data_IF_854464319706
#
_entry.id   IF_854464319706
#
_cell.length_a   1.000
_cell.length_b   1.000
_cell.length_c   1.000
_cell.angle_alpha   90.00
_cell.angle_beta   90.00
_cell.angle_gamma   90.00
#
_symmetry.space_group_name_H-M   'P 1'
#
loop_
_entity.id
_entity.type
_entity.pdbx_description
1 polymer ?
#
# COMPACT_ATOMS: atom_id res chain seq x y z
N UNK A 1 -20.63 -3.71 37.69
CA UNK A 1 -20.14 -2.46 36.90
C UNK A 1 -19.14 -2.60 36.19
N UNK A 2 -19.08 -3.55 35.02
CA UNK A 2 -18.06 -3.79 34.62
C UNK A 2 -17.66 -2.89 33.73
N UNK A 3 -16.87 -1.99 34.02
CA UNK A 3 -15.81 -1.24 32.87
C UNK A 3 -14.93 -1.72 32.02
N UNK A 4 -15.54 -2.19 30.69
CA UNK A 4 -14.43 -2.81 30.01
C UNK A 4 -14.12 -1.45 29.37
N UNK A 5 -13.30 -0.97 29.56
CA UNK A 5 -12.60 0.18 28.96
C UNK A 5 -11.98 -0.22 27.44
N UNK A 6 -13.24 -0.18 26.69
CA UNK A 6 -12.61 -0.47 25.14
C UNK A 6 -11.81 0.39 24.73
N UNK A 7 -10.42 -0.05 24.76
CA UNK A 7 -9.22 0.58 24.39
C UNK A 7 -9.71 0.71 22.64
N UNK A 8 -10.42 1.53 22.17
CA UNK A 8 -10.29 2.09 20.70
C UNK A 8 -9.09 2.62 20.44
N UNK A 9 -8.34 1.71 19.68
CA UNK A 9 -7.36 2.37 18.82
C UNK A 9 -7.36 3.23 17.85
N UNK A 10 -6.45 4.60 18.30
CA UNK A 10 -6.71 5.86 17.43
C UNK A 10 -5.88 5.45 16.46
N UNK A 11 -6.55 6.11 14.94
CA UNK A 11 -6.30 6.22 13.93
C UNK A 11 -5.30 7.41 13.59
N UNK A 12 -3.90 7.49 13.58
CA UNK A 12 -3.00 8.85 13.70
C UNK A 12 -3.74 9.59 12.07
N UNK A 13 -4.19 10.74 12.15
CA UNK A 13 -4.65 11.92 10.85
C UNK A 13 -3.18 12.33 9.99
N UNK A 14 -1.71 11.88 11.07
CA UNK A 14 -0.64 12.54 10.48
C UNK A 14 0.14 11.52 9.29
N UNK A 15 -0.19 10.28 9.49
CA UNK A 15 0.70 9.09 9.40
C UNK A 15 -0.29 7.70 8.92
N UNK A 16 0.22 7.50 7.60
CA UNK A 16 -0.24 6.60 6.77
C UNK A 16 1.32 5.50 6.76
N UNK A 17 0.76 4.56 6.29
CA UNK A 17 1.97 3.36 5.40
C UNK A 17 1.20 3.01 3.78
N UNK A 18 1.75 2.80 3.07
CA UNK A 18 1.51 2.31 1.51
C UNK A 18 2.73 1.31 1.58
N UNK A 19 2.03 0.41 0.80
CA UNK A 19 2.98 -1.11 0.36
C UNK A 19 3.06 -1.56 -1.46
N UNK A 20 4.07 -1.21 -1.68
CA UNK A 20 4.23 -1.63 -3.07
C UNK A 20 4.68 -2.83 -3.17
N UNK A 21 3.98 -3.78 -3.85
CA UNK A 21 4.57 -5.35 -4.18
C UNK A 21 4.48 -4.98 -5.52
N UNK A 22 5.68 -5.97 -5.65
CA UNK A 22 6.32 -5.59 -7.74
C UNK A 22 6.52 -7.00 -7.86
N UNK A 23 5.83 -7.75 -8.71
CA UNK A 23 6.05 -9.25 -9.19
C UNK A 23 6.13 -9.14 -10.83
N UNK A 24 6.64 -10.38 -11.54
CA UNK A 24 6.45 -10.98 -12.85
C UNK A 24 5.32 -11.34 -13.31
N UNK A 25 4.24 -11.04 -14.12
CA UNK A 25 3.22 -12.02 -14.82
C UNK A 25 3.45 -11.83 -16.19
N UNK A 26 3.74 -12.80 -16.94
CA UNK A 26 3.37 -13.11 -18.31
C UNK A 26 4.74 -11.90 -18.62
N UNK A 27 5.64 -11.81 -18.36
CA UNK A 27 6.87 -11.72 -18.84
C UNK A 27 6.80 -9.62 -18.20
N UNK A 28 6.20 -9.47 -17.59
CA UNK A 28 5.53 -8.19 -17.37
C UNK A 28 5.85 -7.42 -16.45
N UNK A 29 6.53 -6.37 -15.93
CA UNK A 29 6.54 -6.31 -14.49
C UNK A 29 4.88 -5.54 -13.81
N UNK A 30 4.82 -6.11 -12.60
CA UNK A 30 3.28 -5.85 -12.34
C UNK A 30 3.46 -5.29 -10.53
N UNK A 31 2.29 -4.30 -10.25
CA UNK A 31 1.91 -3.89 -9.25
C UNK A 31 0.77 -4.49 -7.99
N UNK A 32 0.44 -5.17 -7.08
CA UNK A 32 -0.47 -5.50 -7.14
C UNK A 32 -1.40 -3.57 -6.50
N UNK A 33 -2.46 -3.87 -7.03
CA UNK A 33 -3.37 -2.76 -6.01
C UNK A 33 -4.45 -3.29 -5.13
N UNK A 34 -5.20 -2.59 -4.46
CA UNK A 34 -6.39 -2.54 -3.91
C UNK A 34 -7.56 -1.96 -4.14
N UNK A 35 -8.61 -2.63 -4.34
CA UNK A 35 -9.65 -1.49 -4.68
C UNK A 35 -9.74 -0.59 -3.77
N UNK A 36 -10.31 0.21 -4.49
CA UNK A 36 -10.90 1.65 -3.53
C UNK A 36 -12.29 1.58 -3.81
N UNK A 37 -12.92 1.29 -2.22
CA UNK A 37 -14.53 1.73 -2.07
C UNK A 37 -15.34 2.39 -1.90
N UNK A 38 -16.62 3.42 -2.14
CA UNK A 38 -17.12 4.14 -1.24
C UNK A 38 -17.86 4.12 0.20
N UNK A 39 -18.11 4.63 0.67
CA UNK A 39 -18.49 4.13 2.00
C UNK A 39 -19.77 3.49 1.49
N UNK A 40 -20.52 2.98 1.09
CA UNK A 40 -21.39 2.11 0.48
C UNK A 40 -21.10 0.97 0.10
N UNK A 41 -19.63 0.88 -0.56
CA UNK A 41 -18.78 -0.66 -1.00
C UNK A 41 -18.79 -0.50 -2.49
N UNK A 42 -19.84 0.49 -2.85
CA UNK A 42 -19.12 0.77 -4.81
C UNK A 42 -17.38 0.80 -4.77
N UNK A 43 -17.22 0.08 -5.93
CA UNK A 43 -15.63 -0.13 -6.41
C UNK A 43 -15.89 2.06 -7.63
N UNK A 44 -15.09 2.46 -7.00
CA UNK A 44 -14.46 3.71 -7.50
C UNK A 44 -13.25 3.84 -7.90
N UNK A 45 -12.43 3.09 -7.49
CA UNK A 45 -10.98 3.00 -8.13
C UNK A 45 -10.03 1.65 -7.79
N UNK A 46 -8.81 2.15 -8.06
CA UNK A 46 -7.86 1.27 -7.06
C UNK A 46 -6.63 1.96 -6.39
N UNK A 47 -5.76 1.73 -5.77
CA UNK A 47 -4.71 2.36 -4.49
C UNK A 47 -3.67 1.46 -4.33
N UNK A 48 -2.64 1.68 -3.85
CA UNK A 48 -1.94 1.06 -3.10
C UNK A 48 -2.37 0.63 -1.92
N UNK A 49 -1.92 -1.01 -1.41
CA UNK A 49 -2.66 -1.16 0.18
C UNK A 49 -1.68 -0.36 1.25
N UNK A 50 -2.55 0.57 1.60
CA UNK A 50 -2.19 1.54 2.59
C UNK A 50 -3.16 1.85 3.44
N UNK A 51 -3.12 2.18 4.28
CA UNK A 51 -3.65 2.98 5.55
C UNK A 51 -3.22 3.89 6.50
N UNK A 52 -3.94 4.70 7.26
CA UNK A 52 -3.76 5.13 8.61
C UNK A 52 -2.92 4.21 9.79
N UNK A 53 -1.73 4.78 10.03
CA UNK A 53 -1.34 3.68 11.28
C UNK A 53 -1.97 4.07 12.35
N UNK A 54 -2.38 3.14 13.42
CA UNK A 54 -2.31 3.99 14.90
C UNK A 54 -1.32 4.15 15.87
N UNK A 55 -1.93 4.87 16.20
CA UNK A 55 -1.21 5.95 17.70
C UNK A 55 -0.23 5.29 18.17
N UNK A 56 -0.26 3.73 18.90
CA UNK A 56 0.25 2.93 19.34
C UNK A 56 0.88 2.17 18.55
N UNK A 57 0.87 2.03 17.06
CA UNK A 57 1.30 1.32 16.81
C UNK A 57 2.98 0.78 15.89
N UNK A 58 3.77 0.22 15.67
CA UNK A 58 5.05 0.44 15.32
C UNK A 58 5.12 0.70 13.56
N UNK A 59 5.99 1.45 12.60
CA UNK A 59 5.78 1.19 11.65
C UNK A 59 5.49 0.34 11.29
N UNK A 60 6.50 -0.64 11.12
CA UNK A 60 6.95 -1.90 10.79
C UNK A 60 5.62 -3.09 10.62
N UNK A 61 4.96 -2.72 12.12
CA UNK A 61 3.33 -3.83 12.50
C UNK A 61 2.83 -2.96 11.68
N UNK A 62 2.64 -1.78 11.71
CA UNK A 62 1.35 -1.61 10.97
C UNK A 62 1.66 -1.75 9.13
N UNK A 63 2.94 -1.54 8.50
CA UNK A 63 3.36 -2.08 6.92
C UNK A 63 2.43 -3.46 7.18
N UNK A 64 2.65 -4.52 7.81
CA UNK A 64 2.06 -5.93 7.86
C UNK A 64 0.99 -6.07 8.13
N UNK A 65 -0.20 -5.40 8.98
CA UNK A 65 -1.06 -5.34 9.56
C UNK A 65 -1.64 -4.91 7.79
N UNK A 66 -1.70 -3.32 7.49
CA UNK A 66 -2.40 -2.90 6.32
C UNK A 66 -2.12 -4.17 5.32
N UNK A 67 -1.25 -4.72 5.02
CA UNK A 67 -0.64 -5.47 3.96
C UNK A 67 -1.85 -6.79 4.16
N UNK A 68 -1.82 -6.97 5.42
CA UNK A 68 -3.12 -8.83 5.87
C UNK A 68 -4.30 -8.00 5.08
N UNK A 69 -4.60 -6.94 6.02
CA UNK A 69 -6.14 -6.58 5.60
C UNK A 69 -6.51 -6.17 4.47
N UNK A 70 -5.18 -5.67 3.79
CA UNK A 70 -6.04 -5.49 2.06
C UNK A 70 -5.74 -6.29 1.18
N UNK A 71 -5.27 -7.09 1.65
CA UNK A 71 -4.65 -8.49 0.47
C UNK A 71 -4.65 -9.93 1.35
N UNK A 72 -4.64 -10.06 2.51
CA UNK A 72 -4.53 -11.22 3.02
C UNK A 72 -3.49 -11.93 3.00
N UNK A 73 -2.31 -11.36 2.60
CA UNK A 73 -1.13 -11.85 2.39
C UNK A 73 0.16 -11.53 3.82
N UNK A 74 0.18 -12.83 4.49
CA UNK A 74 1.39 -12.84 5.65
C UNK A 74 2.56 -12.98 5.68
N UNK A 75 3.06 -13.36 4.12
CA UNK A 75 4.37 -14.17 4.43
C UNK A 75 5.43 -13.11 3.28
N UNK A 76 4.97 -11.90 3.32
CA UNK A 76 5.76 -11.50 2.59
C UNK A 76 7.21 -10.38 3.11
N UNK A 77 8.25 -10.46 2.83
CA UNK A 77 9.32 -9.34 3.37
C UNK A 77 8.94 -8.16 3.02
N UNK A 78 8.61 -7.27 3.64
CA UNK A 78 8.59 -5.90 3.42
C UNK A 78 9.57 -5.25 3.85
N UNK A 79 10.39 -4.21 3.05
CA UNK A 79 11.25 -3.55 3.46
C UNK A 79 10.57 -1.70 3.14
N UNK A 80 11.25 -1.07 4.42
CA UNK A 80 10.94 0.32 4.03
C UNK A 80 11.97 1.21 3.04
N UNK A 81 11.54 1.71 2.42
CA UNK A 81 12.20 2.30 1.19
C UNK A 81 12.51 3.61 1.29
N UNK A 82 11.13 4.38 1.67
CA UNK A 82 11.14 5.98 1.33
C UNK A 82 10.19 6.84 2.30
N UNK A 83 10.26 7.94 2.59
CA UNK A 83 9.00 8.69 2.60
C UNK A 83 8.68 9.69 1.93
N UNK A 84 7.17 9.76 1.80
CA UNK A 84 6.52 11.16 1.04
C UNK A 84 5.84 12.35 1.69
N UNK A 85 5.99 13.10 2.05
CA UNK A 85 6.12 14.14 2.53
C UNK A 85 5.32 15.32 1.95
N UNK A 86 5.11 15.54 0.88
CA UNK A 86 4.75 16.71 -0.04
C UNK A 86 3.49 17.35 0.24
N UNK A 87 3.28 18.34 0.41
CA UNK A 87 1.99 19.25 0.97
C UNK A 87 1.02 18.76 -0.39
N UNK A 88 1.61 18.80 -1.46
CA UNK A 88 1.22 18.52 -3.15
C UNK A 88 0.29 17.10 -2.85
N UNK A 89 0.52 16.23 -2.26
CA UNK A 89 0.22 14.59 -2.10
C UNK A 89 -1.49 14.31 -1.54
N UNK A 90 -1.87 15.75 -0.85
CA UNK A 90 -3.34 15.83 -0.42
C UNK A 90 -3.58 17.26 -1.01
N UNK A 91 -3.21 17.74 -2.42
CA UNK A 91 -3.98 18.88 -2.89
C UNK A 91 -5.13 18.37 -3.55
N UNK A 92 -5.76 17.01 -3.72
CA UNK A 92 -6.75 16.08 -4.60
C UNK A 92 -7.91 16.42 -3.20
N UNK A 93 -9.24 17.11 -3.27
CA UNK A 93 -9.84 17.09 -2.43
C UNK A 93 -10.69 15.92 -2.54
N UNK A 94 -10.74 15.38 -3.47
CA UNK A 94 -12.07 14.09 -3.45
C UNK A 94 -10.91 12.91 -2.56
N UNK A 95 -10.12 12.99 -3.03
CA UNK A 95 -8.96 11.70 -2.39
C UNK A 95 -8.78 11.62 -0.92
N UNK A 96 -8.64 13.20 -0.70
CA UNK A 96 -9.06 13.00 1.49
C UNK A 96 -10.16 13.01 1.66
N UNK A 97 -11.25 13.78 0.91
CA UNK A 97 -12.53 13.78 1.39
C UNK A 97 -13.13 11.72 1.78
N UNK A 98 -12.66 11.08 0.57
CA UNK A 98 -12.70 9.42 0.33
C UNK A 98 -11.85 8.85 1.65
N UNK A 99 -10.55 9.34 2.35
CA UNK A 99 -9.90 9.04 2.93
C UNK A 99 -10.39 9.29 4.34
N UNK A 100 -10.99 10.68 4.73
CA UNK A 100 -11.66 11.17 5.81
C UNK A 100 -13.01 9.95 6.35
N UNK A 101 -13.97 10.07 5.17
CA UNK A 101 -15.41 9.19 5.31
C UNK A 101 -14.67 8.05 5.37
N UNK A 102 -13.73 7.36 4.78
CA UNK A 102 -13.35 6.08 5.45
C UNK A 102 -13.12 5.34 6.78
N UNK A 103 -12.27 6.39 6.93
CA UNK A 103 -11.04 6.64 7.94
C UNK A 103 -11.93 6.85 9.45
N UNK A 104 -13.12 7.25 9.04
CA UNK A 104 -13.70 8.29 10.23
C UNK A 104 -12.70 9.79 10.96
N UNK A 105 -11.20 9.93 10.52
CA UNK A 105 -10.64 10.88 10.98
C UNK A 105 -10.33 12.06 9.96
N UNK A 106 -10.15 13.12 10.79
CA UNK A 106 -10.04 14.17 9.95
C UNK A 106 -8.59 14.44 9.42
N UNK A 107 -8.25 14.66 8.10
CA UNK A 107 -7.10 14.67 7.46
C UNK A 107 -6.41 15.93 7.92
N UNK A 108 -4.87 15.91 8.37
CA UNK A 108 -4.57 17.30 7.80
C UNK A 108 -3.59 16.92 7.32
N UNK A 109 -2.19 17.54 6.77
CA UNK A 109 -1.14 17.26 6.84
C UNK A 109 -0.50 15.78 6.66
N UNK A 110 -0.79 14.81 5.53
CA UNK A 110 -0.64 13.43 5.81
C UNK A 110 1.14 12.90 5.20
N UNK A 111 1.93 12.05 5.85
CA UNK A 111 2.95 11.69 5.53
C UNK A 111 2.66 10.18 5.26
N UNK A 112 3.22 9.78 4.23
CA UNK A 112 3.42 8.37 4.13
C UNK A 112 4.79 7.37 4.13
N UNK A 113 4.77 6.77 5.03
CA UNK A 113 5.74 5.63 4.66
C UNK A 113 5.95 4.44 3.98
N UNK A 114 6.49 4.41 2.91
CA UNK A 114 6.56 3.16 1.97
C UNK A 114 7.39 2.48 2.41
N UNK A 115 6.55 1.34 1.80
CA UNK A 115 7.78 -0.33 1.86
C UNK A 115 7.05 -0.71 0.75
N UNK A 116 8.24 -1.86 0.07
CA UNK A 116 8.43 -2.06 -1.11
C UNK A 116 8.64 -3.96 -0.55
N UNK A 117 8.02 -4.79 -1.53
CA UNK A 117 8.36 -6.17 -1.85
C UNK A 117 8.64 -6.79 -3.35
N UNK A 118 9.64 -7.30 -3.50
CA UNK A 118 9.29 -8.70 -4.77
C UNK A 118 8.52 -9.26 -4.47
N UNK A 119 7.85 -9.72 -5.22
CA UNK A 119 6.90 -10.59 -4.83
C UNK A 119 7.23 -12.64 -6.13
N UNK A 120 7.83 -13.66 -5.82
CA UNK A 120 8.05 -14.77 -5.98
C UNK A 120 7.05 -14.85 -7.07
N UNK A 121 6.90 -14.96 -8.06
CA UNK A 121 5.39 -15.81 -9.48
C UNK A 121 4.20 -15.16 -8.71
N UNK A 122 3.87 -13.95 -8.78
CA UNK A 122 2.86 -13.18 -8.17
C UNK A 122 1.23 -13.62 -8.26
N UNK A 123 1.20 -14.42 -9.23
CA UNK A 123 -0.49 -15.56 -9.25
C UNK A 123 -0.16 -16.63 -7.88
N UNK A 124 0.57 -17.13 -7.67
CA UNK A 124 1.44 -17.91 -6.87
C UNK A 124 1.10 -17.44 -5.23
N UNK A 125 1.75 -16.13 -5.06
CA UNK A 125 1.73 -15.66 -4.05
C UNK A 125 0.85 -14.99 -3.41
N UNK A 126 0.28 -14.00 -4.85
CA UNK A 126 -1.26 -13.59 -4.49
C UNK A 126 -2.10 -13.88 -5.58
N UNK A 127 -3.21 -15.11 -5.63
CA UNK A 127 -3.86 -15.50 -6.21
C UNK A 127 -4.97 -14.39 -6.49
N UNK A 128 -4.93 -13.87 -7.67
CA UNK A 128 -5.84 -12.71 -7.52
C UNK A 128 -7.60 -13.28 -7.48
N UNK A 129 -7.40 -14.55 -7.76
CA UNK A 129 -8.53 -15.86 -7.86
C UNK A 129 -9.29 -16.17 -6.63
N UNK A 130 -9.03 -15.77 -5.13
CA UNK A 130 -9.17 -15.61 -3.89
C UNK A 130 -9.81 -14.65 -3.05
N UNK A 131 -9.55 -13.41 -3.79
CA UNK A 131 -9.96 -12.10 -3.60
C UNK A 131 -10.20 -11.28 -4.63
N UNK A 132 -11.42 -11.08 -4.75
CA UNK A 132 -12.03 -10.21 -5.50
C UNK A 132 -11.79 -8.38 -5.47
N UNK A 133 -10.97 -7.89 -4.11
CA UNK A 133 -10.53 -6.91 -3.90
C UNK A 133 -9.22 -6.22 -4.15
N UNK A 134 -8.39 -7.55 -4.77
CA UNK A 134 -6.89 -7.13 -5.02
C UNK A 134 -6.58 -7.75 -7.01
N UNK A 135 -6.14 -6.41 -7.73
CA UNK A 135 -5.90 -7.16 -8.69
C UNK A 135 -4.20 -6.64 -9.25
N UNK A 136 -3.19 -7.26 -9.80
CA UNK A 136 -1.96 -6.88 -10.42
C UNK A 136 -2.23 -6.70 -11.59
N UNK A 137 -1.52 -5.42 -11.90
CA UNK A 137 -1.68 -4.54 -13.05
C UNK A 137 -0.54 -4.46 -13.07
N UNK A 138 -0.37 -4.36 -14.51
CA UNK A 138 0.92 -3.95 -15.71
C UNK A 138 1.30 -2.59 -15.02
N UNK A 139 2.79 -2.45 -14.62
CA UNK A 139 3.21 -0.55 -14.33
C UNK A 139 3.37 -0.19 -15.81
N UNK A 140 2.97 -0.42 -17.00
CA UNK A 140 2.75 0.86 -18.38
C UNK A 140 1.41 0.70 -18.88
N UNK A 141 0.26 0.07 -18.18
CA UNK A 141 -0.95 0.21 -18.41
C UNK A 141 -1.58 0.45 -16.33
N UNK A 142 -1.09 1.63 -15.72
CA UNK A 142 -1.74 1.63 -14.59
C UNK A 142 -3.30 2.31 -14.42
N UNK A 143 -4.47 2.16 -13.71
CA UNK A 143 -5.36 3.06 -13.56
C UNK A 143 -5.04 4.35 -12.88
N UNK A 144 -6.39 5.86 -12.91
CA UNK A 144 -5.79 6.39 -12.45
C UNK A 144 -5.90 5.90 -10.68
N UNK A 145 -4.49 6.16 -9.99
CA UNK A 145 -4.45 6.29 -8.73
C UNK A 145 -4.55 7.52 -7.61
N UNK A 146 -5.18 7.37 -6.35
CA UNK A 146 -5.30 8.22 -5.99
C UNK A 146 -4.26 8.85 -5.21
N UNK A 147 -3.96 10.35 -4.60
CA UNK A 147 -2.89 10.92 -4.10
C UNK A 147 -1.95 10.82 -5.08
N UNK A 148 -0.24 10.35 -4.77
CA UNK A 148 0.80 10.65 -5.00
C UNK A 148 1.27 9.03 -5.28
N UNK A 149 0.23 8.15 -5.44
CA UNK A 149 0.54 6.69 -5.43
C UNK A 149 1.49 5.95 -6.66
N UNK A 150 1.45 7.12 -7.82
CA UNK A 150 1.88 6.66 -8.82
C UNK A 150 3.57 6.92 -8.74
N UNK A 151 3.79 8.09 -8.46
CA UNK A 151 5.38 8.69 -7.54
C UNK A 151 5.76 7.68 -6.98
N UNK A 152 5.07 7.36 -5.45
CA UNK A 152 5.28 6.03 -4.88
C UNK A 152 5.66 4.89 -5.68
N UNK A 153 5.45 4.36 -6.53
CA UNK A 153 5.40 3.29 -7.74
C UNK A 153 6.47 3.15 -7.86
N UNK A 154 6.76 4.78 -9.52
CA UNK A 154 7.96 4.95 -9.65
C UNK A 154 9.34 4.88 -9.01
N UNK A 155 9.08 5.51 -7.81
CA UNK A 155 10.07 5.47 -6.99
C UNK A 155 10.68 4.20 -6.41
N UNK A 156 9.98 2.94 -6.56
CA UNK A 156 10.13 1.78 -5.87
C UNK A 156 10.77 1.29 -6.89
N UNK A 157 10.15 1.08 -8.32
CA UNK A 157 10.98 0.72 -9.65
C UNK A 157 12.35 1.34 -9.36
N UNK A 158 12.43 2.41 -9.02
CA UNK A 158 14.07 3.16 -9.41
C UNK A 158 14.72 2.70 -7.99
N UNK A 159 14.11 2.08 -6.80
CA UNK A 159 14.47 1.57 -5.84
C UNK A 159 15.22 0.52 -5.95
N UNK A 160 14.54 -0.29 -6.76
CA UNK A 160 14.78 -2.16 -7.25
C UNK A 160 15.84 -1.85 -7.92
N UNK A 161 15.73 -0.98 -9.30
CA UNK A 161 16.74 -1.20 -9.88
C UNK A 161 18.12 -1.03 -9.36
N UNK A 162 17.98 0.35 -8.76
CA UNK A 162 19.42 0.55 -7.44
C UNK A 162 19.92 -0.59 -6.81
N UNK A 163 19.34 -1.84 -6.33
CA UNK A 163 19.53 -2.33 -5.76
C UNK A 163 19.65 -3.85 -6.54
N UNK A 164 19.79 -3.83 -7.75
CA UNK A 164 19.89 -4.86 -8.75
C UNK A 164 21.26 -4.45 -9.00
N UNK A 165 21.65 -3.14 -9.32
CA UNK A 165 22.94 -2.75 -9.75
C UNK A 165 23.88 -2.87 -8.74
N UNK A 166 23.86 -2.70 -7.48
CA UNK A 166 24.44 -3.25 -6.77
C UNK A 166 24.74 -4.56 -6.15
N UNK A 167 23.90 -5.56 -6.26
CA UNK A 167 23.95 -6.34 -6.16
C UNK A 167 22.54 -7.10 -6.93
N UNK A 168 23.34 -7.61 -8.18
CA UNK A 168 22.73 -8.03 -9.02
C UNK A 168 22.10 -10.09 -8.62
N UNK A 169 22.81 -10.49 -7.99
CA UNK A 169 22.58 -11.93 -7.39
C UNK A 169 20.47 -11.84 -6.76
N UNK A 170 20.44 -10.44 -6.33
CA UNK A 170 19.13 -10.42 -5.26
C UNK A 170 18.30 -10.84 -6.18
N UNK A 171 17.95 -10.55 -7.53
CA UNK A 171 16.97 -10.62 -8.71
C UNK A 171 16.72 -12.36 -8.33
N UNK A 172 17.82 -13.42 -8.04
CA UNK A 172 17.86 -14.69 -8.15
C UNK A 172 16.82 -15.15 -7.22
N UNK A 173 17.01 -13.99 -5.83
CA UNK A 173 16.45 -14.80 -4.67
C UNK A 173 14.90 -14.91 -5.00
N UNK A 174 14.57 -13.98 -5.94
CA UNK A 174 12.87 -13.41 -6.14
C UNK A 174 12.40 -13.87 -7.50
N UNK A 175 13.44 -14.80 -8.30
CA UNK A 175 12.61 -15.28 -9.76
C UNK A 175 12.60 -16.68 -9.05
#
# INVERSE_FOLDING_TARGET
MDTQNENREMLSPYVSVDCVLLGINDDKLTVLLAERKSEEGELIGYKLPGSLIYENEDLDDAAYRILNDSTGLKRVQLKQFRCFGSPARTSNRLDVMWLEATSKVKIGRLITVAYLALCKNSRKTCPADKSDSIRWCPIDDLPRLPFDHKEIIEAAIQEIRNWVEKEPAIIFDYM
#
